data_IF_406525638477
#
_entry.id   IF_406525638477
#
_cell.length_a   1.000
_cell.length_b   1.000
_cell.length_c   1.000
_cell.angle_alpha   90.00
_cell.angle_beta   90.00
_cell.angle_gamma   90.00
#
_symmetry.space_group_name_H-M   'P 1'
#
loop_
_entity.id
_entity.type
_entity.pdbx_description
1 polymer ?
#
# COMPACT_ATOMS: atom_id res chain seq x y z
N UNK A 1 -14.42 33.29 13.04
CA UNK A 1 -13.05 33.64 13.71
C UNK A 1 -12.42 32.12 14.76
N UNK A 2 -11.22 31.66 13.44
CA UNK A 2 -10.65 30.46 14.18
C UNK A 2 -9.85 31.22 15.00
N UNK A 3 -10.10 31.06 16.47
CA UNK A 3 -9.19 31.55 17.38
C UNK A 3 -8.05 30.23 17.30
N UNK A 4 -6.72 31.15 17.37
CA UNK A 4 -5.87 29.85 17.35
C UNK A 4 -5.30 29.58 18.81
N UNK A 5 -6.20 28.90 18.68
CA UNK A 5 -5.34 27.92 20.30
C UNK A 5 -4.00 27.60 20.08
N UNK A 6 -3.65 28.06 22.06
CA UNK A 6 -2.27 27.80 21.63
C UNK A 6 -2.44 26.13 21.85
N UNK A 7 -1.25 25.78 21.30
CA UNK A 7 -0.77 24.54 20.94
C UNK A 7 -0.48 24.16 22.52
N UNK A 8 -0.56 22.90 22.97
CA UNK A 8 0.12 22.48 24.55
C UNK A 8 1.04 21.45 24.11
N UNK A 9 2.15 21.39 24.84
CA UNK A 9 2.36 20.15 24.68
C UNK A 9 2.10 18.39 24.53
N UNK A 10 0.82 18.15 25.03
CA UNK A 10 -0.03 17.36 24.73
C UNK A 10 -0.57 17.31 23.58
N UNK A 11 -0.86 17.97 22.81
CA UNK A 11 -0.96 18.26 21.53
C UNK A 11 -0.30 17.90 20.74
N UNK A 12 1.57 18.39 20.43
CA UNK A 12 2.38 17.80 19.55
C UNK A 12 2.93 16.28 19.92
N UNK A 13 2.74 15.79 21.19
CA UNK A 13 2.87 14.73 21.36
C UNK A 13 1.89 13.36 20.83
N UNK A 14 0.51 14.36 20.97
CA UNK A 14 -0.73 13.26 20.61
C UNK A 14 -0.34 13.39 18.38
N UNK A 15 -0.14 14.83 17.67
CA UNK A 15 -0.05 14.91 16.59
C UNK A 15 1.54 13.77 15.98
N UNK A 16 2.44 14.06 17.03
CA UNK A 16 3.76 12.65 16.26
C UNK A 16 3.47 11.69 16.61
N UNK A 17 2.31 11.02 17.64
CA UNK A 17 2.02 9.57 17.61
C UNK A 17 0.90 9.38 16.70
N UNK A 18 -0.02 10.46 16.27
CA UNK A 18 -0.77 9.78 15.07
C UNK A 18 -0.02 9.88 14.00
N UNK A 19 0.99 10.65 14.01
CA UNK A 19 1.89 10.65 12.30
C UNK A 19 2.09 9.22 11.84
N UNK A 20 2.99 9.01 13.72
CA UNK A 20 4.22 7.98 13.59
C UNK A 20 3.04 6.38 13.17
N UNK A 21 2.02 6.15 13.47
CA UNK A 21 0.77 5.12 13.89
C UNK A 21 0.20 5.30 12.36
N UNK A 22 0.17 6.41 11.34
CA UNK A 22 -0.50 6.51 10.39
C UNK A 22 0.90 5.92 9.49
N UNK A 23 1.82 6.45 8.92
CA UNK A 23 3.28 5.90 8.91
C UNK A 23 3.24 4.55 8.94
N UNK A 24 3.04 3.67 10.02
CA UNK A 24 3.46 2.30 10.36
C UNK A 24 2.10 1.78 9.52
N UNK A 25 0.99 2.21 9.82
CA UNK A 25 -0.59 1.74 8.95
C UNK A 25 -0.17 1.93 7.38
N UNK A 26 0.70 2.79 6.80
CA UNK A 26 1.09 3.26 5.41
C UNK A 26 2.37 2.18 4.99
N UNK A 27 3.24 1.91 5.73
CA UNK A 27 4.11 1.27 5.46
C UNK A 27 3.75 -0.64 4.67
N UNK A 28 2.76 -1.53 5.57
CA UNK A 28 2.44 -2.86 4.43
C UNK A 28 1.50 -2.43 2.95
N UNK A 29 0.79 -0.88 3.22
CA UNK A 29 0.11 -0.91 1.80
C UNK A 29 1.66 -0.57 0.56
N UNK A 30 2.65 0.76 0.81
CA UNK A 30 3.54 0.63 0.36
C UNK A 30 4.50 -0.80 -0.38
N UNK A 31 4.56 -1.25 0.99
CA UNK A 31 5.24 -2.75 0.64
C UNK A 31 4.49 -3.62 -0.47
N UNK A 32 3.41 -3.78 -0.37
CA UNK A 32 2.98 -4.91 -1.26
C UNK A 32 2.73 -3.80 -2.64
N UNK A 33 2.65 -2.51 -2.45
CA UNK A 33 2.83 -1.81 -3.80
C UNK A 33 3.96 -1.84 -4.59
N UNK A 34 5.46 -1.60 -3.92
CA UNK A 34 6.57 -2.02 -3.83
C UNK A 34 6.85 -2.83 -4.72
N UNK A 35 6.27 -4.61 -4.23
CA UNK A 35 6.24 -5.61 -4.36
C UNK A 35 5.96 -5.79 -5.83
N UNK A 36 4.52 -5.70 -5.86
CA UNK A 36 3.53 -5.48 -7.52
C UNK A 36 4.07 -5.34 -8.25
N UNK A 37 5.06 -4.21 -8.10
CA UNK A 37 5.56 -3.76 -9.58
C UNK A 37 7.14 -3.53 -9.56
N UNK A 38 8.02 -4.44 -8.62
CA UNK A 38 9.27 -4.81 -8.73
C UNK A 38 9.33 -6.25 -9.59
N UNK A 39 10.71 -6.40 -10.16
CA UNK A 39 10.97 -7.58 -10.67
C UNK A 39 11.08 -8.75 -9.81
N UNK A 40 10.76 -10.39 -10.21
CA UNK A 40 10.35 -11.54 -9.73
C UNK A 40 11.63 -11.73 -8.66
N UNK A 41 13.03 -11.04 -9.36
CA UNK A 41 14.13 -11.82 -9.45
C UNK A 41 14.55 -11.39 -7.63
N UNK A 42 13.99 -9.78 -7.38
CA UNK A 42 14.10 -9.15 -6.86
C UNK A 42 13.19 -9.14 -5.49
N UNK A 43 12.16 -9.44 -5.74
CA UNK A 43 10.77 -10.26 -4.44
C UNK A 43 11.46 -11.38 -4.16
N UNK A 44 12.25 -12.24 -5.02
CA UNK A 44 11.81 -13.76 -4.33
C UNK A 44 13.39 -13.48 -3.07
N UNK A 45 14.11 -12.94 -4.08
CA UNK A 45 16.00 -12.31 -2.82
C UNK A 45 15.51 -11.25 -1.48
N UNK A 46 13.91 -11.12 -1.27
CA UNK A 46 13.79 -10.49 -0.06
C UNK A 46 13.98 -9.12 -0.08
N UNK A 47 14.79 -8.39 -1.24
CA UNK A 47 15.65 -7.36 -1.60
C UNK A 47 14.78 -5.83 -1.21
N UNK A 48 13.21 -5.81 -2.07
CA UNK A 48 12.17 -5.22 -1.89
C UNK A 48 11.90 -4.55 -0.40
N UNK A 49 11.64 -3.46 -0.49
CA UNK A 49 11.55 -2.52 1.15
C UNK A 49 10.50 -1.92 0.39
N UNK A 50 10.89 -0.02 0.83
CA UNK A 50 9.84 0.90 0.68
C UNK A 50 9.52 1.15 -0.89
N UNK A 51 10.33 0.78 -1.81
CA UNK A 51 10.20 1.09 -2.50
C UNK A 51 10.84 0.20 -3.64
N UNK A 52 10.36 -0.03 -5.12
CA UNK A 52 10.12 -1.11 -5.96
C UNK A 52 11.63 -1.24 -6.30
N UNK A 53 12.08 -2.52 -6.91
CA UNK A 53 13.47 -2.67 -7.29
C UNK A 53 13.22 -3.65 -8.69
N UNK A 54 13.77 -3.07 -10.04
CA UNK A 54 13.77 -3.26 -10.88
C UNK A 54 12.25 -3.76 -11.73
N UNK A 55 11.93 -2.24 -12.30
CA UNK A 55 10.13 -2.06 -12.73
C UNK A 55 9.40 -3.23 -13.74
N UNK A 56 8.76 -4.07 -13.01
CA UNK A 56 8.59 -4.92 -13.96
C UNK A 56 7.02 -5.20 -13.68
N UNK A 57 5.89 -5.21 -14.60
CA UNK A 57 4.66 -5.51 -15.25
C UNK A 57 4.16 -6.54 -15.52
N UNK A 58 5.04 -8.06 -15.72
CA UNK A 58 4.65 -8.91 -15.97
C UNK A 58 3.07 -9.35 -15.07
N UNK A 59 3.53 -9.30 -14.06
CA UNK A 59 3.12 -10.36 -13.07
C UNK A 59 1.10 -9.76 -13.03
N UNK A 60 1.12 -8.43 -13.45
CA UNK A 60 -0.26 -7.87 -13.64
C UNK A 60 -0.71 -8.45 -15.43
N UNK A 61 0.28 -8.27 -16.42
CA UNK A 61 -0.04 -9.28 -17.49
C UNK A 61 -0.35 -10.79 -16.90
N UNK A 62 0.22 -11.10 -16.43
CA UNK A 62 -0.30 -12.40 -16.29
C UNK A 62 -1.80 -12.53 -15.33
N UNK A 63 -1.60 -12.00 -14.95
CA UNK A 63 -2.62 -12.32 -13.44
C UNK A 63 -4.09 -11.47 -15.04
N UNK A 64 -3.88 -10.98 -15.56
CA UNK A 64 -5.26 -10.17 -16.58
C UNK A 64 -5.42 -11.46 -17.63
N UNK A 65 -4.26 -12.01 -17.91
CA UNK A 65 -4.60 -13.12 -18.99
C UNK A 65 -5.01 -14.43 -18.15
N UNK A 66 -5.21 -14.20 -16.73
CA UNK A 66 -5.54 -15.36 -16.33
C UNK A 66 -6.93 -15.52 -15.90
N UNK A 67 -8.11 -15.92 -16.64
CA UNK A 67 -9.30 -16.21 -16.92
C UNK A 67 -10.17 -16.48 -15.30
N UNK A 68 -9.46 -17.51 -14.85
CA UNK A 68 -10.16 -17.31 -13.22
C UNK A 68 -10.42 -15.81 -12.42
N UNK A 69 -8.80 -15.37 -12.13
CA UNK A 69 -8.68 -14.50 -11.35
C UNK A 69 -10.36 -13.02 -12.11
N UNK A 70 -9.68 -13.02 -13.16
CA UNK A 70 -11.10 -12.09 -13.64
C UNK A 70 -12.28 -12.71 -13.39
N UNK A 71 -12.54 -13.47 -14.16
CA UNK A 71 -13.83 -14.70 -13.29
C UNK A 71 -14.42 -13.95 -11.61
N UNK A 72 -13.55 -14.73 -10.97
CA UNK A 72 -13.44 -14.27 -9.73
C UNK A 72 -13.91 -13.05 -9.52
N UNK A 73 -12.98 -11.75 -10.04
CA UNK A 73 -12.99 -9.98 -9.30
C UNK A 73 -14.79 -10.02 -10.21
N UNK A 74 -15.17 -10.22 -11.09
CA UNK A 74 -16.33 -10.17 -11.45
C UNK A 74 -17.56 -10.79 -10.60
N UNK A 75 -17.37 -11.65 -10.06
CA UNK A 75 -18.10 -12.65 -9.05
C UNK A 75 -18.34 -11.90 -7.80
N UNK A 76 -17.18 -11.49 -7.53
CA UNK A 76 -16.91 -10.43 -5.95
C UNK A 76 -18.01 -8.77 -6.45
N UNK A 77 -17.78 -8.79 -7.50
CA UNK A 77 -18.33 -7.28 -7.68
C UNK A 77 -19.92 -7.79 -8.01
N UNK A 78 -20.30 -8.59 -9.04
CA UNK A 78 -22.34 -9.18 -8.69
C UNK A 78 -22.53 -9.36 -7.83
N UNK A 79 -21.69 -10.10 -6.66
CA UNK A 79 -22.00 -10.24 -5.03
C UNK A 79 -22.38 -9.36 -4.05
N UNK A 80 -21.50 -7.89 -4.53
CA UNK A 80 -21.36 -7.11 -3.23
C UNK A 80 -22.44 -6.07 -3.80
N UNK A 81 -23.04 -6.11 -5.16
CA UNK A 81 -23.92 -4.68 -5.78
C UNK A 81 -25.27 -5.53 -5.86
#
# INVERSE_FOLDING_TARGET
>A
MHTLRKMRLFDYLNYLFLIVFSCLMLYPLLYVFSISVSDGEAVWRQSVKLFPIGFNVEAYEAIARANAVVRAYRNSILYTV
#
